data_IF_639120473192
#
_entry.id   IF_639120473192
#
_cell.length_a   1.000
_cell.length_b   1.000
_cell.length_c   1.000
_cell.angle_alpha   90.00
_cell.angle_beta   90.00
_cell.angle_gamma   90.00
#
_symmetry.space_group_name_H-M   'P 1'
#
loop_
_entity.id
_entity.type
_entity.pdbx_description
1 polymer ?
#
# COMPACT_ATOMS: atom_id res chain seq x y z
N UNK A 1 -8.17 21.66 13.82
CA UNK A 1 -7.33 22.03 15.06
C UNK A 1 -6.34 20.74 14.54
N UNK A 2 -6.41 19.59 14.12
CA UNK A 2 -5.37 18.72 14.37
C UNK A 2 -3.96 19.22 13.11
N UNK A 3 -4.48 19.59 11.65
CA UNK A 3 -3.32 20.40 11.18
C UNK A 3 -2.35 21.33 12.03
N UNK A 4 -3.02 21.96 12.72
CA UNK A 4 -2.31 23.11 13.14
C UNK A 4 -1.88 22.66 14.58
N UNK A 5 -2.12 21.42 15.27
CA UNK A 5 -0.89 20.79 16.29
C UNK A 5 0.24 20.10 15.72
N UNK A 6 0.13 19.64 14.22
CA UNK A 6 1.26 18.70 13.97
C UNK A 6 1.70 19.40 12.64
N UNK A 7 2.56 20.46 12.76
CA UNK A 7 2.91 21.09 11.47
C UNK A 7 4.32 19.99 10.86
N UNK A 8 4.14 20.20 9.79
CA UNK A 8 5.68 19.34 8.90
C UNK A 8 5.39 17.55 8.78
N UNK A 9 3.78 17.66 9.58
CA UNK A 9 3.41 15.98 9.61
C UNK A 9 3.50 15.59 8.01
N UNK A 10 3.14 14.30 8.17
CA UNK A 10 2.51 13.85 6.73
C UNK A 10 1.14 13.14 6.40
N UNK A 11 0.65 13.47 5.86
CA UNK A 11 -0.92 13.41 5.62
C UNK A 11 -1.12 12.41 4.35
N UNK A 12 -1.82 11.34 4.48
CA UNK A 12 -2.11 10.49 3.51
C UNK A 12 -3.38 10.49 3.17
N UNK A 13 -3.75 10.94 1.79
CA UNK A 13 -5.31 11.51 1.82
C UNK A 13 -5.87 10.38 0.71
N UNK A 14 -6.85 9.66 1.82
CA UNK A 14 -7.55 8.11 1.36
C UNK A 14 -7.17 6.85 1.73
N UNK A 15 -7.86 5.97 1.88
CA UNK A 15 -7.25 4.60 1.90
C UNK A 15 -8.31 3.71 0.49
N UNK A 16 -7.48 3.22 0.04
CA UNK A 16 -7.93 2.39 -1.04
C UNK A 16 -9.36 2.37 -1.54
N UNK A 17 -8.75 3.71 -2.38
CA UNK A 17 -10.16 4.43 -2.76
C UNK A 17 -10.54 3.06 -4.31
N UNK A 18 -9.70 2.38 -4.87
CA UNK A 18 -9.94 1.37 -5.44
C UNK A 18 -10.65 0.36 -5.17
N UNK A 19 -11.20 0.31 -4.01
CA UNK A 19 -12.06 -1.27 -3.18
C UNK A 19 -13.20 -0.60 -2.76
N UNK A 20 -14.16 -1.21 -3.13
CA UNK A 20 -15.96 -1.09 -3.46
C UNK A 20 -16.06 -1.14 -1.68
N UNK A 21 -15.87 -1.45 -0.94
CA UNK A 21 -15.72 -1.68 0.93
C UNK A 21 -14.77 -0.94 1.38
N UNK A 22 -13.41 0.09 1.03
CA UNK A 22 -13.16 0.80 1.77
C UNK A 22 -13.61 2.72 1.19
N UNK A 23 -12.79 3.33 0.72
CA UNK A 23 -13.21 4.31 0.51
C UNK A 23 -13.86 4.69 -1.15
N UNK A 24 -13.81 3.37 -1.98
CA UNK A 24 -14.83 3.20 -3.02
C UNK A 24 -15.35 4.85 -3.52
N UNK A 25 -14.25 5.41 -4.62
CA UNK A 25 -13.85 6.56 -4.81
C UNK A 25 -13.53 5.91 -6.85
N UNK A 26 -14.28 6.34 -7.92
CA UNK A 26 -13.74 6.35 -9.18
C UNK A 26 -12.35 7.25 -9.11
N UNK A 27 -11.43 7.26 -10.18
CA UNK A 27 -9.76 7.58 -10.78
C UNK A 27 -10.08 9.26 -10.51
N UNK A 28 -11.12 9.42 -11.84
CA UNK A 28 -11.37 11.47 -11.51
C UNK A 28 -11.59 11.98 -10.41
N UNK A 29 -12.82 11.30 -9.72
CA UNK A 29 -12.95 11.83 -8.55
C UNK A 29 -12.02 11.87 -7.29
N UNK A 30 -11.31 10.94 -7.63
CA UNK A 30 -9.92 10.76 -6.28
C UNK A 30 -9.39 11.36 -6.40
N UNK A 31 -9.15 11.73 -8.28
CA UNK A 31 -8.27 13.28 -8.54
C UNK A 31 -8.56 14.73 -7.96
N UNK A 32 -10.31 14.93 -8.15
CA UNK A 32 -10.88 16.23 -7.65
C UNK A 32 -10.27 16.06 -6.34
N UNK A 33 -10.93 14.92 -5.08
CA UNK A 33 -10.84 15.34 -3.81
C UNK A 33 -9.25 15.29 -3.42
N UNK A 34 -8.16 14.88 -4.00
CA UNK A 34 -6.86 14.71 -3.62
C UNK A 34 -6.80 16.47 -3.88
N UNK A 35 -7.11 17.24 -4.96
CA UNK A 35 -6.87 18.40 -5.37
C UNK A 35 -7.04 19.42 -4.25
N UNK A 36 -8.66 19.07 -3.93
CA UNK A 36 -9.32 20.03 -2.93
C UNK A 36 -8.83 19.83 -1.24
N UNK A 37 -8.32 18.39 -0.91
CA UNK A 37 -7.76 18.03 0.26
C UNK A 37 -6.14 18.67 -0.08
N UNK A 38 -4.67 18.27 -1.18
CA UNK A 38 -4.03 18.45 -0.98
C UNK A 38 -4.17 20.21 -0.46
N UNK A 39 -4.81 21.15 -1.16
CA UNK A 39 -5.06 22.87 -1.04
C UNK A 39 -5.11 22.72 -0.02
N UNK A 40 -5.81 22.65 0.68
CA UNK A 40 -6.69 23.10 2.16
C UNK A 40 -5.30 22.78 3.07
N UNK A 41 -4.70 21.60 2.71
CA UNK A 41 -3.51 21.34 3.94
C UNK A 41 -2.48 22.25 3.78
N UNK A 42 -1.90 22.32 2.18
CA UNK A 42 -0.81 23.40 1.95
C UNK A 42 -0.79 24.74 2.32
N UNK A 43 -2.63 25.16 2.32
CA UNK A 43 -2.93 26.31 2.52
C UNK A 43 -2.20 26.58 4.27
N UNK A 44 -2.44 26.14 5.35
CA UNK A 44 -2.37 25.46 6.38
C UNK A 44 -1.38 25.56 7.06
N UNK A 45 -0.42 24.46 6.65
CA UNK A 45 0.93 23.92 7.07
C UNK A 45 1.64 23.86 5.84
N UNK A 46 2.62 24.87 4.95
CA UNK A 46 3.16 24.56 3.67
C UNK A 46 4.30 23.81 4.10
N UNK A 47 4.54 23.33 5.46
CA UNK A 47 5.68 22.41 5.76
C UNK A 47 5.08 21.06 5.77
N UNK A 48 4.07 20.59 5.58
CA UNK A 48 3.24 19.40 5.52
C UNK A 48 3.40 18.73 4.10
N UNK A 49 3.97 17.09 4.39
CA UNK A 49 4.24 16.05 3.63
C UNK A 49 2.64 15.65 2.85
N UNK A 50 2.25 15.34 1.80
CA UNK A 50 1.62 14.98 1.08
C UNK A 50 1.65 13.87 0.55
N UNK A 51 0.89 12.42 1.03
CA UNK A 51 0.92 10.65 0.07
C UNK A 51 -0.20 10.79 -0.40
N UNK A 52 -0.35 10.39 -1.40
CA UNK A 52 -1.59 9.63 -2.11
C UNK A 52 -2.04 8.36 -1.33
N UNK A 53 -3.18 8.06 -1.60
CA UNK A 53 -3.59 7.03 -0.57
C UNK A 53 -3.20 5.50 -2.01
N UNK A 54 -3.10 4.73 -0.73
CA UNK A 54 -2.42 3.40 -1.42
C UNK A 54 -3.43 2.74 -1.81
N UNK A 55 -3.17 2.19 -2.97
CA UNK A 55 -4.21 1.47 -3.64
C UNK A 55 -4.15 -0.20 -3.39
N UNK A 56 -5.04 -1.04 -2.85
CA UNK A 56 -4.86 -2.35 -2.56
C UNK A 56 -3.91 -3.32 -2.62
N UNK A 57 -3.52 -3.94 -3.95
CA UNK A 57 -2.49 -3.57 -4.57
C UNK A 57 -1.36 -3.29 -5.84
N UNK A 58 -1.00 -3.68 -6.14
CA UNK A 58 0.00 -2.89 -7.72
C UNK A 58 0.14 -3.52 -8.59
N UNK A 59 -1.06 -4.22 -8.65
CA UNK A 59 -1.13 -4.88 -9.83
C UNK A 59 -1.85 -4.25 -11.05
N UNK A 60 -1.41 -5.01 -12.57
CA UNK A 60 -1.55 -3.93 -13.67
C UNK A 60 -3.27 -3.19 -13.81
N UNK A 61 -3.99 -3.99 -13.21
CA UNK A 61 -5.51 -2.98 -13.14
C UNK A 61 -6.02 -1.79 -12.17
N UNK A 62 -5.10 -1.99 -10.77
CA UNK A 62 -4.89 -0.85 -10.05
C UNK A 62 -3.74 0.39 -10.79
N UNK A 63 -2.60 -0.01 -11.22
CA UNK A 63 -1.74 0.65 -12.23
C UNK A 63 -2.62 1.81 -12.93
N UNK A 64 -3.64 0.88 -13.88
CA UNK A 64 -4.43 1.60 -14.73
C UNK A 64 -5.28 2.36 -13.81
N UNK A 65 -5.88 2.22 -13.02
CA UNK A 65 -6.59 3.64 -12.44
C UNK A 65 -5.68 4.17 -11.71
N UNK A 66 -4.51 4.15 -11.55
CA UNK A 66 -3.98 5.26 -11.25
C UNK A 66 -3.22 6.25 -12.28
N UNK A 67 -2.91 5.84 -13.52
CA UNK A 67 -3.00 6.31 -14.81
C UNK A 67 -4.07 7.37 -14.96
N UNK A 68 -5.46 6.53 -15.08
CA UNK A 68 -6.10 7.56 -15.13
C UNK A 68 -6.60 8.89 -13.82
N UNK A 69 -6.20 8.59 -12.43
CA UNK A 69 -5.92 9.18 -11.39
C UNK A 69 -5.22 10.87 -12.09
N UNK A 70 -3.69 10.73 -12.16
CA UNK A 70 -2.71 10.86 -12.53
C UNK A 70 -3.18 11.65 -14.01
N UNK A 71 -3.62 11.55 -15.12
CA UNK A 71 -4.09 11.74 -16.49
C UNK A 71 -5.26 12.94 -16.24
N UNK A 72 -6.69 12.38 -15.38
CA UNK A 72 -7.96 13.42 -14.87
C UNK A 72 -6.68 14.46 -14.14
N UNK A 73 -6.14 14.15 -13.06
CA UNK A 73 -5.58 15.41 -12.71
C UNK A 73 -4.57 16.73 -13.56
N UNK A 74 -3.93 15.97 -14.65
CA UNK A 74 -2.59 16.90 -15.72
C UNK A 74 -3.86 17.76 -16.41
N UNK A 75 -4.71 16.66 -17.24
CA UNK A 75 -5.89 17.28 -18.06
C UNK A 75 -6.90 18.49 -17.43
N UNK A 76 -7.14 18.51 -15.91
CA UNK A 76 -8.08 19.25 -15.31
C UNK A 76 -7.63 20.50 -14.81
N UNK A 77 -6.44 19.94 -14.07
CA UNK A 77 -5.63 21.07 -13.28
C UNK A 77 -4.35 21.88 -14.17
N UNK A 78 -4.15 21.13 -15.49
CA UNK A 78 -2.80 22.00 -16.42
C UNK A 78 -1.69 21.48 -15.60
N UNK A 79 -1.42 20.41 -14.40
CA UNK A 79 0.11 20.95 -13.71
C UNK A 79 -0.08 19.03 -13.33
N UNK A 80 1.04 18.45 -13.46
CA UNK A 80 1.19 17.42 -12.52
C UNK A 80 0.62 17.16 -11.18
N UNK A 81 0.09 15.78 -10.61
CA UNK A 81 -0.23 16.07 -9.64
C UNK A 81 0.76 15.88 -8.64
N UNK A 82 0.68 16.63 -7.09
CA UNK A 82 2.07 17.37 -6.52
C UNK A 82 1.66 16.11 -5.42
N UNK A 83 2.36 15.20 -5.75
CA UNK A 83 2.86 14.36 -4.41
C UNK A 83 4.09 14.28 -3.96
N UNK A 84 4.29 13.79 -2.52
CA UNK A 84 5.50 14.04 -2.04
C UNK A 84 5.84 12.87 -1.34
N UNK A 85 4.99 11.94 -1.26
CA UNK A 85 5.30 10.52 -0.76
C UNK A 85 4.28 9.90 -2.04
N UNK A 86 4.33 8.53 -2.50
CA UNK A 86 3.89 7.46 -3.13
C UNK A 86 3.41 6.38 -1.61
N UNK A 87 2.36 5.72 -2.07
CA UNK A 87 2.05 4.47 -1.07
C UNK A 87 1.33 3.94 -1.81
N UNK A 88 1.25 2.78 -1.17
CA UNK A 88 0.52 1.62 -1.87
C UNK A 88 0.28 0.52 -0.90
N UNK A 89 -0.49 -0.17 -0.76
CA UNK A 89 -0.85 -1.45 -0.31
C UNK A 89 -0.40 -2.83 -1.15
N UNK A 90 0.38 -3.81 -0.37
CA UNK A 90 0.75 -5.10 -0.64
C UNK A 90 0.48 -6.37 -0.78
N UNK A 91 -1.13 -6.43 -1.07
CA UNK A 91 -2.20 -7.28 -1.07
C UNK A 91 -2.07 -8.23 -2.24
N UNK A 92 -2.30 -9.71 -2.12
CA UNK A 92 -2.26 -10.68 -3.30
C UNK A 92 -4.09 -10.85 -3.47
N UNK A 93 -4.44 -10.06 -3.60
CA UNK A 93 -5.99 -10.52 -3.90
C UNK A 93 -6.61 -10.66 -5.24
N UNK A 94 -7.45 -11.62 -5.86
CA UNK A 94 -8.02 -11.65 -6.79
C UNK A 94 -8.89 -10.17 -6.95
N UNK A 95 -8.78 -10.24 -8.39
CA UNK A 95 -9.51 -8.84 -9.55
C UNK A 95 -10.56 -9.45 -10.16
N UNK A 96 -11.98 -9.75 -9.47
CA UNK A 96 -13.00 -10.33 -10.72
C UNK A 96 -14.36 -9.51 -9.97
N UNK A 97 -15.35 -9.34 -10.77
CA UNK A 97 -15.91 -8.45 -10.63
C UNK A 97 -17.37 -9.54 -9.66
N UNK A 98 -17.54 -9.06 -8.37
CA UNK A 98 -18.56 -10.19 -7.80
C UNK A 98 -18.14 -11.55 -7.50
N UNK A 99 -16.68 -11.07 -7.28
CA UNK A 99 -15.94 -12.71 -6.18
C UNK A 99 -15.57 -11.97 -5.16
N UNK A 100 -14.59 -13.07 -4.67
CA UNK A 100 -13.68 -12.64 -3.47
C UNK A 100 -12.34 -11.88 -3.84
N UNK A 101 -12.26 -10.98 -2.99
CA UNK A 101 -10.83 -10.72 -3.01
C UNK A 101 -10.93 -9.02 -3.66
N UNK A 102 -10.05 -8.24 -4.11
CA UNK A 102 -10.14 -7.04 -4.16
C UNK A 102 -11.16 -6.15 -5.02
N UNK A 103 -11.54 -7.45 -6.00
CA UNK A 103 -12.99 -7.03 -7.01
C UNK A 103 -11.66 -6.13 -7.72
N UNK A 104 -12.89 -5.21 -8.89
CA UNK A 104 -12.85 -4.65 -9.60
C UNK A 104 -12.78 -3.12 -9.28
N UNK A 105 -11.77 -1.94 -9.29
CA UNK A 105 -11.77 -0.38 -8.97
C UNK A 105 -13.52 -0.08 -9.31
N UNK A 106 -13.38 0.74 -8.72
CA UNK A 106 -14.79 1.89 -8.90
C UNK A 106 -14.20 2.64 -10.41
N UNK A 107 -15.24 2.52 -11.11
CA UNK A 107 -15.17 3.41 -12.60
C UNK A 107 -14.64 2.62 -13.42
N UNK A 108 -14.10 1.41 -13.66
CA UNK A 108 -13.05 0.45 -14.44
C UNK A 108 -13.85 -0.30 -14.88
N UNK A 109 -13.71 0.08 -16.64
CA UNK A 109 -15.01 -0.93 -17.80
C UNK A 109 -14.29 -2.45 -17.47
N UNK A 110 -14.04 -3.15 -16.74
CA UNK A 110 -13.27 -4.79 -16.71
C UNK A 110 -13.91 -5.51 -15.89
N UNK A 111 -14.07 -6.56 -16.32
CA UNK A 111 -14.60 -7.92 -15.38
C UNK A 111 -13.94 -8.43 -14.95
N UNK A 112 -12.50 -8.42 -15.02
CA UNK A 112 -11.47 -9.09 -14.56
C UNK A 112 -10.04 -8.13 -14.62
N UNK A 113 -8.77 -8.70 -13.70
CA UNK A 113 -7.99 -7.99 -13.73
C UNK A 113 -6.87 -9.18 -13.72
N UNK A 114 -5.70 -9.02 -12.43
CA UNK A 114 -5.02 -10.53 -11.74
C UNK A 114 -5.82 -11.38 -11.25
N UNK A 115 -6.37 -12.73 -11.45
CA UNK A 115 -6.66 -13.99 -10.67
C UNK A 115 -6.09 -14.46 -9.97
N UNK A 116 -5.45 -14.15 -9.03
CA UNK A 116 -4.73 -14.30 -8.12
C UNK A 116 -5.84 -15.24 -6.94
N UNK A 117 -4.85 -17.16 -6.77
CA UNK A 117 -5.71 -17.84 -5.67
C UNK A 117 -5.75 -17.39 -4.55
N UNK A 118 -6.51 -18.43 -3.57
CA UNK A 118 -5.78 -18.30 -2.21
C UNK A 118 -4.60 -18.91 -2.12
N UNK A 119 -4.47 -19.91 -2.28
CA UNK A 119 -2.78 -20.37 -2.05
C UNK A 119 -1.63 -19.19 -2.79
N UNK A 120 -1.95 -18.43 -3.41
CA UNK A 120 -0.91 -17.26 -3.86
C UNK A 120 -0.70 -16.15 -2.98
N UNK A 121 -1.60 -16.25 -1.40
CA UNK A 121 -1.92 -15.03 -0.63
C UNK A 121 -0.35 -14.77 0.05
N UNK A 122 0.36 -15.74 0.30
CA UNK A 122 1.44 -15.24 0.85
C UNK A 122 2.88 -15.81 0.12
N UNK A 123 3.05 -15.74 -1.25
CA UNK A 123 3.88 -16.05 -2.62
C UNK A 123 4.99 -14.65 -2.12
N UNK A 124 6.14 -15.20 -1.97
CA UNK A 124 7.33 -14.11 -1.56
C UNK A 124 7.14 -13.56 -2.88
N UNK A 125 7.75 -14.54 -4.27
CA UNK A 125 7.85 -14.17 -5.22
C UNK A 125 6.74 -13.07 -6.03
N UNK A 126 5.25 -13.48 -5.65
CA UNK A 126 4.36 -12.31 -6.32
C UNK A 126 4.27 -11.07 -5.77
N UNK A 127 4.64 -11.20 -4.41
CA UNK A 127 4.33 -10.14 -3.68
C UNK A 127 5.77 -9.73 -4.08
N UNK A 128 7.10 -9.87 -4.15
CA UNK A 128 8.27 -8.85 -4.21
C UNK A 128 8.06 -8.52 -6.30
N UNK A 129 7.67 -9.29 -6.70
CA UNK A 129 7.37 -8.94 -8.20
C UNK A 129 6.27 -7.73 -8.33
N UNK A 130 5.45 -7.76 -7.98
CA UNK A 130 4.21 -6.90 -7.93
C UNK A 130 4.90 -5.44 -7.27
N UNK A 131 5.32 -5.43 -6.27
CA UNK A 131 6.55 -4.29 -5.85
C UNK A 131 7.53 -3.68 -6.70
N UNK A 132 8.08 -4.43 -7.52
CA UNK A 132 9.00 -4.25 -8.62
C UNK A 132 8.61 -3.54 -9.49
N UNK A 133 7.56 -4.16 -9.92
CA UNK A 133 6.75 -3.71 -11.61
C UNK A 133 5.97 -2.28 -10.75
N UNK A 134 5.68 -2.09 -9.79
CA UNK A 134 5.33 -0.31 -8.99
C UNK A 134 6.30 -0.02 -9.22
N UNK A 135 7.40 -0.07 -8.44
CA UNK A 135 8.78 1.06 -8.76
C UNK A 135 8.83 1.27 -10.16
N UNK A 136 8.97 0.04 -11.06
CA UNK A 136 9.42 0.41 -12.68
C UNK A 136 8.30 0.95 -12.79
N UNK A 137 6.65 1.10 -13.02
CA UNK A 137 5.72 2.03 -13.43
C UNK A 137 5.78 3.09 -12.82
N UNK A 138 6.68 3.19 -11.46
CA UNK A 138 6.22 5.14 -10.97
C UNK A 138 7.23 5.80 -11.71
N UNK A 139 8.83 4.75 -11.69
CA UNK A 139 9.70 5.42 -12.31
C UNK A 139 9.76 5.84 -14.25
N UNK A 140 8.67 4.83 -15.15
CA UNK A 140 8.01 5.33 -15.63
C UNK A 140 7.20 6.51 -16.00
N UNK A 141 6.97 7.11 -15.13
CA UNK A 141 5.66 8.13 -14.66
C UNK A 141 6.55 9.40 -14.41
N UNK A 142 8.04 9.54 -13.89
CA UNK A 142 8.74 10.42 -13.59
C UNK A 142 9.06 10.18 -12.28
N UNK A 143 8.46 9.78 -11.32
CA UNK A 143 8.73 8.96 -9.98
C UNK A 143 9.38 8.09 -9.20
N UNK A 144 10.44 8.09 -10.26
CA UNK A 144 11.77 7.03 -9.57
C UNK A 144 12.61 7.85 -7.98
N UNK A 145 12.33 9.22 -7.97
CA UNK A 145 13.00 9.75 -7.04
C UNK A 145 12.14 10.47 -6.18
N UNK A 146 11.01 9.52 -6.11
CA UNK A 146 9.76 10.03 -4.67
C UNK A 146 10.38 8.47 -3.74
N UNK A 147 10.20 8.59 -2.61
CA UNK A 147 9.86 7.59 -1.68
C UNK A 147 8.43 7.26 -1.76
N UNK A 148 8.66 5.56 -1.67
CA UNK A 148 7.55 4.69 -1.68
C UNK A 148 7.67 4.22 -0.27
N UNK A 149 6.01 4.03 0.49
CA UNK A 149 6.00 3.33 1.46
C UNK A 149 5.00 2.34 1.10
N UNK A 150 5.13 1.19 1.35
CA UNK A 150 3.86 -0.20 1.50
C UNK A 150 3.09 -0.28 2.87
N UNK A 151 2.19 0.83 3.29
CA UNK A 151 1.27 1.60 4.09
C UNK A 151 0.68 0.31 5.08
N UNK A 152 0.39 -0.96 4.11
CA UNK A 152 -0.52 -1.93 4.30
C UNK A 152 0.16 -3.45 3.67
N UNK A 153 0.56 -3.95 4.41
CA UNK A 153 0.34 -5.92 3.49
C UNK A 153 0.97 -6.64 4.34
N UNK A 154 0.73 -7.84 4.58
CA UNK A 154 0.52 -9.19 5.57
C UNK A 154 -0.32 -10.27 4.83
N UNK A 155 -0.47 -11.39 5.78
CA UNK A 155 -1.14 -12.46 5.61
C UNK A 155 -2.55 -12.17 6.03
N UNK A 156 -4.13 -11.89 5.68
CA UNK A 156 -5.19 -11.86 6.45
C UNK A 156 -5.81 -13.00 5.74
N UNK A 157 -5.30 -14.29 5.17
CA UNK A 157 -6.33 -15.26 5.35
C UNK A 157 -6.27 -16.02 6.67
N UNK A 158 -7.17 -17.05 7.11
CA UNK A 158 -6.91 -17.93 8.19
C UNK A 158 -6.03 -19.25 7.54
N UNK A 159 -5.48 -20.02 9.13
CA UNK A 159 -5.25 -20.90 8.98
C UNK A 159 -5.71 -22.13 8.36
N UNK A 160 -7.65 -21.94 8.51
CA UNK A 160 -7.92 -22.90 7.57
C UNK A 160 -8.32 -22.99 6.10
N UNK A 161 -7.82 -22.23 5.56
CA UNK A 161 -7.89 -21.86 4.13
C UNK A 161 -6.11 -22.02 3.40
N UNK A 162 -5.15 -22.51 4.68
CA UNK A 162 -3.76 -23.20 4.23
C UNK A 162 -2.97 -21.99 4.90
N UNK A 163 -2.84 -21.01 5.65
CA UNK A 163 -1.83 -20.08 6.13
C UNK A 163 -1.51 -20.23 7.40
N UNK A 164 -0.96 -21.82 7.83
CA UNK A 164 -0.45 -21.80 8.44
C UNK A 164 0.54 -20.79 9.84
N UNK A 165 0.83 -20.84 11.29
CA UNK A 165 1.58 -19.34 11.78
C UNK A 165 2.93 -19.45 11.21
N UNK A 166 3.71 -20.84 10.70
CA UNK A 166 4.95 -20.77 10.32
C UNK A 166 5.25 -20.04 8.71
N UNK A 167 3.97 -20.15 7.84
CA UNK A 167 3.90 -19.75 6.76
C UNK A 167 4.14 -17.98 6.63
N UNK A 168 3.32 -17.57 7.48
CA UNK A 168 3.03 -16.26 8.20
C UNK A 168 4.21 -15.41 8.96
N UNK A 169 4.75 -16.29 9.62
CA UNK A 169 6.11 -16.07 10.14
C UNK A 169 6.87 -15.62 9.12
N UNK A 170 7.35 -17.04 8.26
CA UNK A 170 8.32 -16.83 7.52
C UNK A 170 7.97 -15.56 6.27
N UNK A 171 6.94 -15.33 5.85
CA UNK A 171 6.23 -14.72 4.72
C UNK A 171 6.67 -13.12 5.63
N UNK A 172 6.80 -12.85 6.68
CA UNK A 172 6.79 -11.79 7.71
C UNK A 172 8.35 -11.27 7.86
N UNK A 173 9.34 -12.28 8.29
CA UNK A 173 10.63 -12.39 8.03
C UNK A 173 10.57 -11.95 6.58
N UNK A 174 10.85 -12.67 5.69
CA UNK A 174 11.13 -12.74 4.18
C UNK A 174 10.67 -10.81 3.58
N UNK A 175 9.68 -10.20 3.57
CA UNK A 175 9.15 -9.28 3.59
C UNK A 175 10.42 -8.16 3.87
N UNK A 176 10.86 -8.28 5.17
CA UNK A 176 11.04 -7.33 6.20
C UNK A 176 12.70 -7.21 5.52
N UNK A 177 13.08 -8.53 4.93
CA UNK A 177 14.91 -8.77 4.22
C UNK A 177 14.56 -8.22 2.84
N UNK A 178 13.51 -8.51 2.08
CA UNK A 178 12.98 -7.95 1.16
C UNK A 178 13.39 -6.00 0.68
N UNK A 179 12.41 -5.52 1.94
CA UNK A 179 12.38 -4.07 2.25
C UNK A 179 13.60 -3.58 2.36
N UNK A 180 14.56 -4.30 3.45
CA UNK A 180 15.85 -3.62 4.23
C UNK A 180 16.81 -3.49 3.05
N UNK A 181 17.06 -4.75 1.75
CA UNK A 181 17.91 -5.28 1.19
C UNK A 181 17.58 -4.35 -0.31
N UNK A 182 16.25 -4.69 -1.11
CA UNK A 182 15.86 -3.93 -1.79
C UNK A 182 16.50 -2.23 -2.15
N UNK A 183 17.40 -2.34 -3.43
CA UNK A 183 17.95 -1.35 -4.13
C UNK A 183 17.91 -1.81 -5.95
N UNK A 184 18.16 -0.76 -6.71
CA UNK A 184 18.10 -0.81 -7.87
C UNK A 184 18.05 0.43 -8.75
N UNK A 185 17.61 0.81 -9.87
CA UNK A 185 18.05 1.60 -10.65
C UNK A 185 16.74 2.52 -10.83
N UNK A 186 15.13 2.18 -9.94
CA UNK A 186 14.21 2.56 -9.99
C UNK A 186 13.98 2.76 -8.63
N UNK A 187 15.21 3.34 -8.21
CA UNK A 187 15.27 3.71 -6.27
C UNK A 187 15.35 4.89 -6.59
N UNK A 188 15.68 5.70 -5.22
CA UNK A 188 15.96 6.72 -4.94
C UNK A 188 17.14 6.75 -4.81
N UNK A 189 17.76 8.07 -5.45
CA UNK A 189 18.80 7.85 -5.99
C UNK A 189 20.26 8.72 -4.89
N UNK A 190 19.35 9.67 -4.09
CA UNK A 190 20.04 9.93 -2.77
C UNK A 190 19.59 9.35 -1.59
N UNK A 191 19.39 7.89 -1.46
CA UNK A 191 19.49 6.77 -0.35
C UNK A 191 20.33 5.66 -0.65
N UNK A 192 20.71 6.03 -1.32
CA UNK A 192 21.48 4.74 -2.53
C UNK A 192 20.64 3.86 -3.18
N UNK A 193 19.70 4.00 -4.04
CA UNK A 193 18.80 3.70 -4.74
C UNK A 193 17.60 2.70 -4.08
N UNK A 194 17.25 3.08 -2.72
CA UNK A 194 16.88 2.17 -2.17
C UNK A 194 14.97 2.19 -2.52
N UNK A 195 14.61 0.76 -2.90
CA UNK A 195 13.58 0.48 -3.99
C UNK A 195 11.96 0.79 -2.42
N UNK A 196 12.25 1.05 -1.08
CA UNK A 196 11.65 1.41 -0.18
C UNK A 196 11.48 1.95 0.43
N UNK A 197 11.11 3.07 1.59
CA UNK A 197 11.67 4.33 2.41
C UNK A 197 10.58 3.80 3.65
N UNK A 198 9.50 3.34 3.83
CA UNK A 198 8.48 2.81 4.56
C UNK A 198 7.87 1.40 4.13
N UNK A 199 7.76 0.87 5.44
CA UNK A 199 6.94 -0.57 5.28
C UNK A 199 6.04 -1.01 6.44
N UNK A 200 4.79 -1.09 6.67
CA UNK A 200 3.87 -1.51 7.96
C UNK A 200 3.49 -2.58 7.59
N UNK A 201 3.94 -4.11 8.42
CA UNK A 201 2.60 -5.16 8.81
C UNK A 201 1.42 -4.94 9.22
N UNK A 202 0.59 -4.81 8.14
CA UNK A 202 -1.33 -5.28 8.97
C UNK A 202 -1.08 -6.92 9.66
N UNK A 203 -1.76 -6.61 10.85
CA UNK A 203 -1.46 -5.58 12.19
C UNK A 203 -1.15 -5.72 13.02
N UNK A 204 -1.24 -4.40 13.94
CA UNK A 204 -0.77 -5.17 15.35
C UNK A 204 -1.92 -5.91 16.00
N UNK A 205 -3.45 -5.38 15.94
CA UNK A 205 -4.92 -6.22 16.19
C UNK A 205 -5.88 -5.98 15.42
N UNK A 206 -6.16 -6.71 14.76
CA UNK A 206 -7.87 -6.77 14.24
C UNK A 206 -8.84 -7.43 14.68
N UNK A 207 -10.08 -7.46 14.71
CA UNK A 207 -11.07 -8.28 15.23
C UNK A 207 -11.46 -8.93 14.39
N UNK A 208 -11.53 -8.72 12.54
CA UNK A 208 -12.13 -9.46 11.56
C UNK A 208 -10.60 -9.94 11.26
N UNK A 209 -9.93 -9.56 10.37
CA UNK A 209 -8.41 -9.96 10.25
C UNK A 209 -7.53 -10.41 11.52
N UNK A 210 -7.89 -11.50 12.08
CA UNK A 210 -7.00 -11.87 12.98
C UNK A 210 -5.67 -12.59 12.77
N UNK A 211 -5.37 -13.35 11.68
CA UNK A 211 -4.13 -13.77 11.70
C UNK A 211 -2.85 -13.28 11.44
N UNK A 212 -2.71 -11.76 10.62
CA UNK A 212 -1.28 -11.09 11.00
C UNK A 212 -1.26 -10.36 11.98
N UNK A 213 -2.54 -10.25 13.50
CA UNK A 213 -2.15 -9.76 14.47
C UNK A 213 -0.95 -10.09 15.20
N UNK A 214 0.11 -8.69 15.52
CA UNK A 214 1.13 -8.97 16.58
C UNK A 214 0.81 -9.04 17.75
N UNK A 215 -0.20 -9.22 17.85
CA UNK A 215 -0.70 -8.63 19.63
C UNK A 215 -2.18 -9.04 19.52
N UNK A 216 -2.50 -10.10 21.24
CA UNK A 216 -3.92 -10.10 21.35
C UNK A 216 -3.82 -9.14 22.56
N UNK A 217 -4.95 -8.48 22.01
CA UNK A 217 -5.54 -7.20 23.23
C UNK A 217 -6.34 -8.04 24.35
N UNK A 218 -7.05 -9.11 24.15
CA UNK A 218 -7.54 -9.96 25.01
C UNK A 218 -7.06 -10.38 25.81
N UNK A 219 -5.66 -11.36 25.62
CA UNK A 219 -4.79 -11.54 26.18
C UNK A 219 -3.80 -10.35 27.18
N UNK A 220 -3.81 -9.66 26.28
CA UNK A 220 -2.77 -8.26 26.68
C UNK A 220 -1.43 -9.42 26.58
N UNK A 221 -1.19 -9.32 25.54
CA UNK A 221 -0.09 -10.38 25.41
C UNK A 221 0.16 -10.55 23.54
N UNK A 222 1.82 -10.40 23.36
CA UNK A 222 2.04 -10.74 21.89
C UNK A 222 1.60 -12.47 21.44
N UNK A 223 1.10 -12.31 20.15
CA UNK A 223 0.79 -13.52 19.37
C UNK A 223 2.26 -13.98 19.15
N UNK A 224 2.25 -15.54 18.94
CA UNK A 224 3.35 -15.61 18.26
C UNK A 224 3.89 -15.50 17.48
N UNK A 225 3.00 -14.78 15.91
CA UNK A 225 4.00 -13.77 15.00
C UNK A 225 4.12 -12.44 15.60
N UNK A 226 3.68 -11.78 16.39
CA UNK A 226 4.38 -10.67 17.41
C UNK A 226 5.76 -11.18 18.02
N UNK A 227 6.00 -12.13 18.81
CA UNK A 227 7.45 -12.77 19.57
C UNK A 227 7.80 -12.94 18.40
N UNK A 228 7.88 -13.14 16.93
CA UNK A 228 8.65 -13.21 16.16
C UNK A 228 9.26 -12.31 15.45
N UNK A 229 8.11 -10.93 15.30
CA UNK A 229 8.44 -10.00 14.90
C UNK A 229 9.57 -8.94 16.03
N UNK A 230 8.97 -9.00 16.95
CA UNK A 230 10.09 -8.74 18.32
C UNK A 230 11.40 -8.97 18.09
N UNK A 231 11.77 -10.88 18.17
CA UNK A 231 12.68 -11.33 18.09
C UNK A 231 13.40 -10.54 16.98
N UNK A 232 12.97 -10.67 15.27
CA UNK A 232 13.45 -9.78 14.27
C UNK A 232 13.89 -8.25 14.70
N UNK A 233 13.23 -7.71 15.09
CA UNK A 233 14.06 -6.35 15.53
C UNK A 233 14.50 -5.95 16.14
N UNK A 234 14.77 -6.77 17.34
CA UNK A 234 15.65 -6.95 18.78
C UNK A 234 17.36 -7.33 17.75
N UNK A 235 16.62 -8.71 16.67
CA UNK A 235 18.69 -9.10 16.21
C UNK A 235 18.51 -8.36 15.22
N UNK A 236 18.26 -7.74 14.03
CA UNK A 236 18.30 -6.83 12.89
C UNK A 236 19.18 -5.35 13.75
#
# INVERSE_FOLDING_TARGET
EVLAAQPGAIWIIGNEPDVIVQDNVGPERYAEIYHELHGYIRERDPSARIAIAGVAQPTPLRRAYLDRVLDHYQATYGEPMPIDIWTVHGFIFREEAGNWGAGIPPGMDVSQGTLYELVDHANSDIFRQNLLDFRAWLASRGYAEYPLAVTEYGVVMPEAYGFPPELVQSFLVDSFDFFLSATGENGWSVDGGRLFQYWFWFSLNDDFFITPNLYDATANSLTPLGQRYATYIRGS
#
